data_IF_319492058515
#
_entry.id   IF_319492058515
#
_cell.length_a   1.000
_cell.length_b   1.000
_cell.length_c   1.000
_cell.angle_alpha   90.00
_cell.angle_beta   90.00
_cell.angle_gamma   90.00
#
_symmetry.space_group_name_H-M   'P 1'
#
loop_
_entity.id
_entity.type
_entity.pdbx_description
1 polymer ?
#
# COMPACT_ATOMS: atom_id res chain seq x y z
N UNK A 1 -2.92 -5.59 12.26
CA UNK A 1 -3.92 -4.74 11.76
C UNK A 1 -4.76 -4.57 10.74
N UNK A 2 -6.07 -4.88 10.86
CA UNK A 2 -7.07 -4.88 9.90
C UNK A 2 -6.89 -4.34 8.88
N UNK A 3 -7.48 -5.05 7.45
CA UNK A 3 -7.17 -4.55 6.13
C UNK A 3 -7.86 -3.34 5.74
N UNK A 4 -9.32 -2.67 6.39
CA UNK A 4 -9.30 -1.49 5.84
C UNK A 4 -8.68 -0.61 6.69
N UNK A 5 -8.08 -0.98 7.87
CA UNK A 5 -7.16 -0.18 8.98
C UNK A 5 -6.03 0.09 7.77
N UNK A 6 -5.27 -0.50 7.23
CA UNK A 6 -4.41 -0.40 6.36
C UNK A 6 -4.51 0.82 5.24
N UNK A 7 -5.42 0.55 4.86
CA UNK A 7 -6.23 1.31 3.10
C UNK A 7 -6.46 2.49 4.39
N UNK A 8 -6.93 2.63 4.99
CA UNK A 8 -7.18 4.26 6.50
C UNK A 8 -5.69 5.16 6.40
N UNK A 9 -4.72 4.36 6.83
CA UNK A 9 -3.43 4.55 7.56
C UNK A 9 -2.88 5.07 6.35
N UNK A 10 -3.00 3.95 4.98
CA UNK A 10 -2.39 4.62 3.71
C UNK A 10 -2.84 6.08 3.48
N UNK A 11 -3.98 6.30 3.06
CA UNK A 11 -5.25 6.99 2.79
C UNK A 11 -4.54 8.36 3.65
N UNK A 12 -4.50 8.83 4.79
CA UNK A 12 -4.19 9.53 5.69
C UNK A 12 -2.78 9.97 5.64
N UNK A 13 -1.75 9.13 5.18
CA UNK A 13 -0.44 9.53 4.81
C UNK A 13 -0.04 10.40 3.53
N UNK A 14 -0.99 9.90 2.39
CA UNK A 14 -1.30 10.37 1.18
C UNK A 14 -1.22 11.52 1.22
N UNK A 15 -1.76 11.96 2.11
CA UNK A 15 -2.82 13.27 2.45
C UNK A 15 -1.77 14.19 2.62
N UNK A 16 -0.64 13.87 3.37
CA UNK A 16 0.49 14.70 3.80
C UNK A 16 1.09 14.83 2.96
N UNK A 17 1.38 13.59 2.33
CA UNK A 17 2.76 13.46 1.29
C UNK A 17 2.71 14.53 0.29
N UNK A 18 2.05 15.53 -0.11
CA UNK A 18 2.10 16.62 -0.83
C UNK A 18 2.46 17.52 -0.49
N UNK A 19 2.83 18.06 1.14
CA UNK A 19 3.43 18.62 1.76
C UNK A 19 4.93 18.64 2.47
N UNK A 20 5.30 16.79 2.50
CA UNK A 20 6.87 16.12 2.49
C UNK A 20 7.16 16.68 1.05
N UNK A 21 6.77 16.82 -0.21
CA UNK A 21 7.36 17.13 -1.21
C UNK A 21 7.57 18.48 -1.40
N UNK A 22 6.70 19.55 -0.78
CA UNK A 22 7.17 20.86 -0.55
C UNK A 22 8.41 20.97 0.29
N UNK A 23 8.08 20.20 1.17
CA UNK A 23 9.50 20.42 2.38
C UNK A 23 10.54 19.72 1.68
N UNK A 24 10.89 19.45 0.50
CA UNK A 24 11.76 18.45 0.13
C UNK A 24 12.27 17.01 0.87
N UNK A 25 11.32 16.64 1.34
CA UNK A 25 11.57 15.31 2.31
C UNK A 25 11.11 14.04 1.31
N UNK A 26 10.03 14.36 0.38
CA UNK A 26 10.10 13.19 -0.90
C UNK A 26 10.05 13.69 -1.90
N UNK A 27 10.30 12.57 -3.18
CA UNK A 27 10.52 12.61 -4.39
C UNK A 27 9.24 12.96 -4.99
N UNK A 28 9.03 13.87 -5.79
CA UNK A 28 8.18 14.30 -6.36
C UNK A 28 7.02 13.21 -7.27
N UNK A 29 8.53 12.24 -7.62
CA UNK A 29 7.79 10.73 -8.39
C UNK A 29 7.31 9.95 -7.41
N UNK A 30 8.08 9.87 -6.30
CA UNK A 30 7.32 8.98 -5.16
C UNK A 30 5.79 9.36 -4.72
N UNK A 31 5.59 10.88 -4.98
CA UNK A 31 4.38 11.10 -4.58
C UNK A 31 3.02 10.37 -5.71
N UNK A 32 3.35 10.48 -7.24
CA UNK A 32 2.58 9.98 -8.13
C UNK A 32 2.72 8.42 -7.99
N UNK A 33 3.71 7.72 -7.18
CA UNK A 33 3.50 6.33 -7.35
C UNK A 33 3.10 5.92 -5.59
N UNK A 34 2.96 6.89 -4.31
CA UNK A 34 1.76 6.47 -3.34
C UNK A 34 0.32 7.07 -4.09
N UNK A 35 0.06 7.72 -5.10
CA UNK A 35 -1.00 7.92 -5.73
C UNK A 35 -1.40 6.76 -6.06
N UNK A 36 -0.61 5.95 -7.10
CA UNK A 36 -1.14 5.15 -7.73
C UNK A 36 -1.69 3.93 -6.78
N UNK A 37 -1.29 3.49 -5.57
CA UNK A 37 -1.40 2.66 -4.69
C UNK A 37 -2.86 3.32 -4.09
N UNK A 38 -3.26 4.34 -3.76
CA UNK A 38 -4.58 4.89 -3.13
C UNK A 38 -5.51 4.61 -4.05
N UNK A 39 -5.27 5.01 -5.46
CA UNK A 39 -6.55 4.74 -6.48
C UNK A 39 -6.45 3.22 -6.57
N UNK A 40 -5.77 2.23 -6.39
CA UNK A 40 -6.35 0.63 -6.03
C UNK A 40 -7.07 0.73 -4.94
N UNK A 41 -7.26 1.11 -3.85
CA UNK A 41 -7.52 0.68 -2.78
C UNK A 41 -9.06 1.54 -2.75
N UNK A 42 -8.94 2.76 -3.58
CA UNK A 42 -9.99 3.47 -3.98
C UNK A 42 -11.17 2.82 -5.01
N UNK A 43 -10.73 1.95 -6.18
CA UNK A 43 -11.19 0.86 -7.18
C UNK A 43 -12.15 0.20 -6.30
N UNK A 44 -10.90 -0.60 -5.30
CA UNK A 44 -11.06 -1.65 -4.19
C UNK A 44 -12.77 -1.28 -3.37
N UNK A 45 -12.52 -0.15 -3.41
CA UNK A 45 -13.81 0.37 -2.35
C UNK A 45 -15.36 0.52 -3.42
N UNK A 46 -14.92 0.71 -4.54
CA UNK A 46 -15.70 1.28 -5.23
C UNK A 46 -16.98 -0.18 -6.26
N UNK A 47 -16.02 -1.02 -6.06
CA UNK A 47 -16.60 -3.26 -6.25
C UNK A 47 -16.94 -3.26 -5.31
N UNK A 48 -18.33 -3.18 -4.59
CA UNK A 48 -18.89 -3.77 -3.40
C UNK A 48 -19.48 -5.16 -3.75
N UNK A 49 -19.13 -5.62 -4.86
CA UNK A 49 -19.43 -6.60 -5.41
C UNK A 49 -18.68 -7.89 -4.65
N UNK A 50 -17.35 -7.82 -4.22
CA UNK A 50 -16.12 -8.54 -3.37
C UNK A 50 -16.25 -8.13 -1.99
N UNK A 51 -16.40 -9.08 -1.55
CA UNK A 51 -15.74 -8.63 -0.47
C UNK A 51 -13.83 -8.53 0.16
N UNK A 52 -13.66 -7.74 -0.42
CA UNK A 52 -11.59 -7.30 -0.18
C UNK A 52 -11.13 -6.66 0.94
N UNK A 53 -12.11 -6.53 2.09
CA UNK A 53 -11.47 -5.67 3.55
C UNK A 53 -11.41 -6.89 3.97
N UNK A 54 -10.98 -8.11 3.91
CA UNK A 54 -10.77 -9.39 4.71
C UNK A 54 -9.85 -9.63 5.34
N UNK A 55 -9.05 -10.09 6.00
CA UNK A 55 -7.94 -10.99 6.13
C UNK A 55 -7.81 -12.19 5.02
N UNK A 56 -8.77 -12.88 4.56
CA UNK A 56 -8.26 -13.66 3.68
C UNK A 56 -8.19 -13.31 2.36
N UNK A 57 -8.67 -11.83 2.04
CA UNK A 57 -8.70 -11.28 0.39
C UNK A 57 -7.00 -10.65 0.46
N UNK A 58 -6.77 -10.16 1.85
CA UNK A 58 -5.33 -10.36 1.92
C UNK A 58 -4.36 -10.56 1.23
N UNK A 59 -4.65 -12.09 1.11
CA UNK A 59 -3.35 -13.06 0.64
C UNK A 59 -3.68 -13.29 -1.25
N UNK A 60 -5.24 -13.11 -1.52
CA UNK A 60 -5.29 -13.61 -2.71
C UNK A 60 -6.10 -13.12 -3.66
N UNK A 61 -6.42 -11.79 -3.00
CA UNK A 61 -6.88 -10.87 -4.08
C UNK A 61 -6.27 -10.21 -4.55
N UNK A 62 -6.79 -9.74 -6.33
CA UNK A 62 -5.66 -8.93 -7.16
C UNK A 62 -5.44 -7.79 -6.77
N UNK A 63 -6.48 -6.87 -6.58
CA UNK A 63 -5.79 -5.26 -5.84
C UNK A 63 -4.85 -5.48 -5.14
N UNK A 64 -5.31 -6.30 -3.75
CA UNK A 64 -4.11 -6.45 -2.48
C UNK A 64 -2.65 -6.90 -2.90
N UNK A 65 -2.47 -8.01 -4.14
CA UNK A 65 -1.24 -8.03 -4.83
C UNK A 65 -0.41 -7.02 -5.56
N UNK A 66 -1.95 -6.05 -6.27
CA UNK A 66 -1.15 -5.03 -7.12
C UNK A 66 -0.48 -3.72 -5.92
N UNK A 67 -1.46 -3.52 -5.10
CA UNK A 67 -0.48 -2.85 -4.42
C UNK A 67 0.77 -3.19 -3.66
N UNK A 68 0.78 -4.18 -3.51
CA UNK A 68 2.01 -4.62 -2.88
C UNK A 68 3.27 -4.47 -4.14
N UNK A 69 2.57 -5.11 -4.99
CA UNK A 69 3.65 -4.79 -6.08
C UNK A 69 4.05 -3.14 -6.40
N UNK A 70 2.99 -2.51 -6.38
CA UNK A 70 3.56 -1.04 -6.43
C UNK A 70 4.23 -0.54 -5.01
N UNK A 71 4.03 -0.90 -4.23
CA UNK A 71 5.07 -0.67 -2.91
C UNK A 71 5.96 -1.03 -3.07
N UNK A 72 6.38 -2.19 -3.32
CA UNK A 72 7.98 -2.81 -3.62
C UNK A 72 8.55 -2.29 -4.76
N UNK A 73 7.98 -1.38 -5.68
CA UNK A 73 8.78 -1.00 -6.62
C UNK A 73 9.03 0.64 -6.22
N UNK A 74 8.09 1.27 -5.64
CA UNK A 74 8.45 2.26 -4.76
C UNK A 74 9.51 2.41 -3.74
N UNK A 75 10.24 1.56 -2.78
CA UNK A 75 10.93 1.19 -1.61
C UNK A 75 12.12 1.02 -2.84
N UNK A 76 11.96 0.33 -3.70
CA UNK A 76 13.29 -0.57 -4.41
C UNK A 76 13.63 1.03 -5.32
N UNK A 77 13.12 2.23 -5.56
CA UNK A 77 13.25 3.42 -5.99
C UNK A 77 14.14 4.03 -5.12
N UNK A 78 13.44 3.94 -3.81
CA UNK A 78 13.98 4.71 -2.82
C UNK A 78 15.34 4.30 -2.12
N UNK A 79 15.41 3.36 -2.69
CA UNK A 79 17.23 2.62 -2.25
C UNK A 79 16.81 1.71 -0.87
N UNK A 80 15.55 1.22 -0.68
CA UNK A 80 14.77 0.71 0.26
C UNK A 80 14.89 -1.06 -0.70
N UNK A 81 16.07 -1.62 -0.18
CA UNK A 81 15.84 -3.18 -0.54
C UNK A 81 14.79 -3.71 0.50
N UNK A 82 13.60 -4.63 -0.68
CA UNK A 82 12.75 -5.08 0.23
C UNK A 82 13.73 -6.43 1.35
N UNK A 83 13.63 -5.91 2.47
CA UNK A 83 13.98 -7.12 3.38
C UNK A 83 13.46 -8.32 3.75
N UNK A 84 14.08 -9.68 3.10
CA UNK A 84 12.63 -10.93 3.50
C UNK A 84 12.27 -10.64 4.57
N UNK A 85 10.89 -10.69 4.71
CA UNK A 85 9.91 -11.10 6.22
C UNK A 85 11.03 -12.18 6.74
N UNK A 86 10.99 -11.93 8.05
CA UNK A 86 11.76 -12.53 9.31
C UNK A 86 10.85 -14.22 8.97
N UNK A 87 11.45 -15.34 8.76
CA UNK A 87 10.51 -16.65 8.84
C UNK A 87 9.52 -16.95 10.18
N UNK A 88 8.63 -16.82 9.82
CA UNK A 88 7.27 -16.88 10.96
C UNK A 88 6.64 -18.19 10.87
N UNK A 89 7.85 -18.94 11.99
CA UNK A 89 7.33 -20.19 11.90
C UNK A 89 5.97 -20.23 13.64
N UNK A 90 4.75 -20.60 12.42
CA UNK A 90 3.36 -20.72 12.89
C UNK A 90 3.55 -22.19 13.78
N UNK A 91 3.74 -21.89 15.19
CA UNK A 91 3.31 -22.91 16.47
C UNK A 91 1.47 -23.62 16.34
N UNK A 92 1.36 -24.49 16.04
CA UNK A 92 0.22 -25.12 15.96
C UNK A 92 0.07 -25.90 17.40
#
# INVERSE_FOLDING_TARGET
MPPDEIALDFDDAVGLAGQLVEDGQLGREVLSSLQMIDEVFNEMTQDSNVDRWTREALSTDAGWAHARQLAREVLTAQGEQPTPLPDICVIR
#
